data_IF_188277417264
#
_entry.id   IF_188277417264
#
_cell.length_a   1.000
_cell.length_b   1.000
_cell.length_c   1.000
_cell.angle_alpha   90.00
_cell.angle_beta   90.00
_cell.angle_gamma   90.00
#
_symmetry.space_group_name_H-M   'P 1'
#
loop_
_entity.id
_entity.type
_entity.pdbx_description
1 polymer ?
#
# COMPACT_ATOMS: atom_id res chain seq x y z
N UNK A 1 -1.28 9.60 -30.56
CA UNK A 1 -0.27 9.11 -29.18
C UNK A 1 -0.98 8.60 -28.22
N UNK A 2 -1.58 7.33 -28.27
CA UNK A 2 -2.48 6.93 -27.40
C UNK A 2 -2.14 6.99 -26.26
N UNK A 3 -2.30 7.75 -25.24
CA UNK A 3 -1.60 7.38 -23.44
C UNK A 3 -2.31 5.74 -23.05
N UNK A 4 -1.31 5.03 -23.05
CA UNK A 4 -1.12 3.86 -22.42
C UNK A 4 -1.28 4.04 -20.86
N UNK A 5 -2.13 4.21 -20.00
CA UNK A 5 -2.18 4.06 -18.44
C UNK A 5 -1.86 3.20 -18.55
N UNK A 6 -0.59 2.82 -17.57
CA UNK A 6 0.21 1.19 -17.23
C UNK A 6 -0.88 0.88 -16.44
N UNK A 7 -2.05 -0.26 -16.72
CA UNK A 7 -2.81 -1.04 -15.61
C UNK A 7 -1.33 -1.25 -14.44
N UNK A 8 -1.95 -0.89 -13.31
CA UNK A 8 -0.79 -1.28 -12.42
C UNK A 8 -0.37 0.15 -11.87
N UNK A 9 -0.53 1.25 -12.09
CA UNK A 9 -0.03 2.81 -11.33
C UNK A 9 -0.23 2.60 -9.83
N UNK A 10 0.06 3.38 -8.83
CA UNK A 10 0.53 3.17 -7.52
C UNK A 10 -1.14 2.93 -7.10
N UNK A 11 -1.90 3.31 -7.28
CA UNK A 11 -3.41 3.02 -6.88
C UNK A 11 -3.43 1.45 -7.20
N UNK A 12 -3.35 0.76 -8.64
CA UNK A 12 -3.42 -0.58 -8.41
C UNK A 12 -2.31 -1.21 -7.57
N UNK A 13 -1.14 -0.76 -7.04
CA UNK A 13 -0.70 -1.45 -6.23
C UNK A 13 -1.25 -1.24 -4.60
N UNK A 14 -1.44 -0.58 -4.02
CA UNK A 14 -2.68 -0.55 -2.94
C UNK A 14 -3.47 -1.04 -3.21
N UNK A 15 -4.59 -0.94 -4.35
CA UNK A 15 -5.60 -2.24 -4.05
C UNK A 15 -5.14 -3.55 -4.04
N UNK A 16 -4.09 -3.77 -4.44
CA UNK A 16 -3.71 -5.41 -4.42
C UNK A 16 -3.77 -5.38 -2.70
N UNK A 17 -2.96 -4.87 -1.92
CA UNK A 17 -2.94 -4.96 -0.37
C UNK A 17 -3.82 -4.56 0.21
N UNK A 18 -4.93 -3.85 0.07
CA UNK A 18 -6.31 -3.49 0.64
C UNK A 18 -6.90 -4.42 1.46
N UNK A 19 -7.32 -5.57 0.70
CA UNK A 19 -8.50 -6.61 1.48
C UNK A 19 -7.36 -7.01 2.39
N UNK A 20 -6.11 -7.03 2.66
CA UNK A 20 -5.13 -7.47 3.67
C UNK A 20 -5.43 -6.10 4.91
N UNK A 21 -5.12 -5.48 4.68
CA UNK A 21 -5.35 -3.87 5.67
C UNK A 21 -7.02 -4.32 6.13
N UNK A 22 -7.94 -4.24 5.65
CA UNK A 22 -9.39 -4.23 5.97
C UNK A 22 -9.17 -5.48 6.69
N UNK A 23 -9.29 -6.58 6.68
CA UNK A 23 -9.27 -7.42 6.91
C UNK A 23 -8.30 -7.85 8.76
N UNK A 24 -7.76 -6.46 9.23
CA UNK A 24 -7.05 -6.28 10.11
C UNK A 24 -5.68 -7.08 10.42
N UNK A 25 -4.95 -7.39 9.24
CA UNK A 25 -3.68 -7.76 9.24
C UNK A 25 -2.63 -7.19 9.30
N UNK A 26 -2.97 -5.68 9.57
CA UNK A 26 -1.68 -5.03 9.23
C UNK A 26 -1.99 -4.17 10.51
N UNK A 27 -0.96 -3.67 11.19
CA UNK A 27 -1.08 -2.58 12.61
C UNK A 27 0.14 -2.04 12.34
N UNK A 28 -0.66 -0.77 13.24
CA UNK A 28 0.44 0.57 13.27
C UNK A 28 0.68 0.97 14.95
N UNK A 29 1.89 1.47 15.05
CA UNK A 29 2.01 1.35 16.69
C UNK A 29 1.53 2.13 17.09
N UNK A 30 0.65 2.52 18.39
CA UNK A 30 -0.33 3.29 18.86
C UNK A 30 0.29 4.71 18.93
N UNK A 31 1.40 4.76 19.49
CA UNK A 31 2.12 5.78 20.39
C UNK A 31 3.38 6.09 19.18
N UNK A 32 3.63 5.95 18.28
CA UNK A 32 4.51 6.59 17.22
C UNK A 32 4.10 8.18 16.43
N UNK A 33 4.81 9.19 17.07
CA UNK A 33 4.16 10.12 16.63
C UNK A 33 4.12 10.12 14.51
N UNK A 34 4.55 9.30 13.95
CA UNK A 34 4.32 9.42 12.32
C UNK A 34 2.91 9.11 11.86
N UNK A 35 2.38 7.55 13.11
CA UNK A 35 1.32 7.06 12.71
C UNK A 35 0.41 8.45 12.00
N UNK A 36 0.09 9.07 12.67
CA UNK A 36 -1.00 10.19 12.53
C UNK A 36 -1.23 10.97 10.46
N UNK A 37 0.46 10.94 10.53
CA UNK A 37 0.72 11.76 9.40
C UNK A 37 0.60 10.57 8.53
N UNK A 38 1.10 9.60 8.91
CA UNK A 38 1.35 8.31 7.92
C UNK A 38 -0.54 8.33 7.19
N UNK A 39 -1.62 8.00 8.17
CA UNK A 39 -2.49 7.69 7.63
C UNK A 39 -3.54 8.95 7.10
N UNK A 40 -3.33 10.23 7.26
CA UNK A 40 -3.31 11.38 6.56
C UNK A 40 -2.90 10.81 5.32
N UNK A 41 -1.26 10.62 4.88
CA UNK A 41 -1.37 10.16 3.45
C UNK A 41 -1.98 8.75 2.59
N UNK A 42 -2.06 8.36 3.87
CA UNK A 42 -2.65 7.07 3.12
C UNK A 42 -4.38 7.78 2.61
N UNK A 43 -4.96 8.68 3.34
CA UNK A 43 -6.37 8.78 3.36
C UNK A 43 -6.45 10.11 2.20
N UNK A 44 -4.92 10.77 1.71
CA UNK A 44 -4.87 11.60 0.51
C UNK A 44 -4.78 10.89 -0.63
N UNK A 45 -3.91 9.66 -0.72
CA UNK A 45 -3.38 9.10 -2.21
C UNK A 45 -4.62 8.54 -3.48
N UNK A 46 -4.51 9.13 -4.40
CA UNK A 46 -2.86 9.02 -4.80
C UNK A 46 -3.21 10.49 -5.30
N UNK A 47 -3.28 11.46 -4.81
CA UNK A 47 -3.58 12.86 -4.71
C UNK A 47 -2.80 13.71 -4.15
N UNK A 48 -2.28 13.21 -2.88
CA UNK A 48 -1.68 13.71 -2.04
C UNK A 48 0.10 13.67 -2.45
N UNK A 49 0.31 15.46 -2.24
CA UNK A 49 1.94 15.53 -2.30
C UNK A 49 3.05 14.30 -2.29
N UNK A 50 2.88 13.95 -1.06
CA UNK A 50 3.83 12.75 -0.72
C UNK A 50 2.68 11.55 -0.74
N UNK A 51 3.57 10.20 -1.34
CA UNK A 51 3.18 9.00 -1.58
C UNK A 51 3.95 8.04 -1.57
N UNK A 52 5.33 8.47 -1.00
CA UNK A 52 6.31 7.24 -0.92
C UNK A 52 6.38 6.41 0.18
N UNK A 53 5.69 6.32 1.23
CA UNK A 53 5.22 5.86 2.61
C UNK A 53 4.11 4.72 2.16
N UNK A 54 3.03 5.45 1.87
CA UNK A 54 1.98 4.56 0.86
C UNK A 54 2.45 3.51 -0.34
N UNK A 55 3.50 3.86 -0.80
CA UNK A 55 4.00 3.41 -1.44
C UNK A 55 5.33 1.72 -1.40
N UNK A 56 6.14 2.42 -0.25
CA UNK A 56 6.91 1.42 0.52
C UNK A 56 6.12 -0.11 0.83
N UNK A 57 4.60 0.84 1.64
CA UNK A 57 4.07 -0.31 2.38
C UNK A 57 3.08 -1.46 1.51
N UNK A 58 2.80 -0.74 0.39
CA UNK A 58 2.05 -1.24 -0.33
C UNK A 58 2.78 -2.28 -1.14
N UNK A 59 4.20 -1.93 -1.34
CA UNK A 59 5.32 -2.91 -2.11
C UNK A 59 5.70 -3.91 -0.78
N UNK A 60 5.76 -3.72 -0.03
CA UNK A 60 6.38 -4.46 1.58
C UNK A 60 5.03 -5.78 1.65
N UNK A 61 3.88 -4.88 1.84
CA UNK A 61 3.00 -6.04 1.90
C UNK A 61 2.80 -7.20 0.55
N UNK A 62 2.65 -6.61 -0.66
CA UNK A 62 2.78 -7.38 -1.79
C UNK A 62 3.85 -8.46 -1.74
N UNK A 63 5.00 -8.31 -1.26
CA UNK A 63 6.21 -9.50 -1.03
C UNK A 63 5.53 -10.31 -0.12
N UNK A 64 5.39 -9.79 1.20
CA UNK A 64 4.86 -10.72 2.05
C UNK A 64 3.75 -11.61 1.94
N UNK A 65 2.55 -11.09 1.13
CA UNK A 65 1.25 -11.69 1.03
C UNK A 65 2.04 -12.80 -0.42
N UNK A 66 2.18 -11.99 -1.80
CA UNK A 66 2.69 -13.02 -2.72
C UNK A 66 3.76 -13.92 -2.82
N UNK A 67 4.70 -13.68 -1.98
CA UNK A 67 5.99 -14.50 -2.05
C UNK A 67 6.15 -15.07 -0.92
N UNK A 68 5.15 -15.23 0.31
CA UNK A 68 4.48 -16.85 0.97
C UNK A 68 4.32 -17.73 0.32
N UNK A 69 3.02 -17.30 -0.72
CA UNK A 69 2.39 -18.21 -1.92
C UNK A 69 3.03 -18.82 -2.66
N UNK A 70 4.53 -18.29 -2.79
CA UNK A 70 5.39 -19.54 -3.73
C UNK A 70 6.22 -20.50 -3.11
N UNK A 71 5.68 -20.15 -1.85
CA UNK A 71 6.60 -21.42 -1.31
C UNK A 71 6.13 -22.44 -0.44
N UNK A 72 4.38 -22.09 -1.13
CA UNK A 72 3.56 -23.29 -0.96
C UNK A 72 3.64 -24.31 -2.00
N UNK A 73 4.01 -24.21 -2.89
CA UNK A 73 4.06 -25.08 -4.52
C UNK A 73 5.21 -25.63 -4.76
#
# INVERSE_FOLDING_TARGET
MIPVNPQGGKVARVNAVSPYIESGNVYLPRQAPWVHDFVEECASFPQGKNDDQVDAMSQALNRFIYYHAKEKF
#
